data_IF_083358015320
#
_entry.id   IF_083358015320
#
_cell.length_a   1.000
_cell.length_b   1.000
_cell.length_c   1.000
_cell.angle_alpha   90.00
_cell.angle_beta   90.00
_cell.angle_gamma   90.00
#
_symmetry.space_group_name_H-M   'P 1'
#
loop_
_entity.id
_entity.type
_entity.pdbx_description
1 polymer ?
#
# COMPACT_ATOMS: atom_id res chain seq x y z
N UNK A 1 -21.31 3.48 6.13
CA UNK A 1 -19.93 3.06 6.14
C UNK A 1 -19.05 4.31 5.65
N UNK A 2 -18.96 5.09 6.83
CA UNK A 2 -17.49 6.03 6.85
C UNK A 2 -16.51 5.95 7.10
N UNK A 3 -16.11 4.79 7.13
CA UNK A 3 -14.77 4.08 7.49
C UNK A 3 -13.57 4.85 7.09
N UNK A 4 -12.81 5.24 7.69
CA UNK A 4 -11.34 5.79 7.25
C UNK A 4 -10.33 4.66 6.27
N UNK A 5 -10.51 5.81 5.09
CA UNK A 5 -10.18 5.05 3.85
C UNK A 5 -8.78 5.95 3.49
N UNK A 6 -8.09 5.54 2.27
CA UNK A 6 -6.88 6.17 1.76
C UNK A 6 -7.24 7.06 1.09
N UNK A 7 -6.56 8.49 0.64
CA UNK A 7 -7.17 9.56 0.18
C UNK A 7 -6.13 9.26 -1.45
N UNK A 8 -4.94 9.14 -1.24
CA UNK A 8 -3.76 9.19 -1.91
C UNK A 8 -2.60 8.53 -1.09
N UNK A 9 -1.32 8.42 -1.66
CA UNK A 9 -0.21 7.75 -1.78
C UNK A 9 0.76 8.14 -2.50
N UNK A 10 2.04 8.83 -2.03
CA UNK A 10 2.90 9.19 -2.50
C UNK A 10 4.54 8.59 -2.04
N UNK A 11 4.98 8.17 -2.68
CA UNK A 11 6.14 7.45 -2.12
C UNK A 11 7.59 8.52 -2.17
N UNK A 12 7.92 9.33 -1.51
CA UNK A 12 8.85 10.19 -1.50
C UNK A 12 10.52 9.92 -1.57
N UNK A 13 10.77 8.59 -1.02
CA UNK A 13 12.19 7.79 -1.33
C UNK A 13 11.85 6.66 -1.47
N UNK A 14 12.91 5.79 -2.05
CA UNK A 14 13.18 4.54 -2.16
C UNK A 14 14.74 4.03 -2.53
N UNK A 15 15.46 3.55 -1.87
CA UNK A 15 16.62 2.76 -2.15
C UNK A 15 16.77 1.55 -2.83
N UNK A 16 15.52 1.34 -3.13
CA UNK A 16 15.63 -0.09 -4.21
C UNK A 16 16.62 -0.14 -5.45
N UNK A 17 17.02 -1.47 -5.97
CA UNK A 17 17.88 -1.37 -7.25
C UNK A 17 16.60 -0.66 -8.51
N UNK A 18 17.26 0.30 -9.05
CA UNK A 18 17.02 0.46 -10.41
C UNK A 18 16.97 -0.50 -11.10
N UNK A 19 14.94 -0.47 -12.33
CA UNK A 19 14.59 -1.34 -12.48
C UNK A 19 13.22 -1.66 -12.12
N UNK A 20 13.12 -2.86 -12.03
CA UNK A 20 11.29 -3.52 -11.72
C UNK A 20 11.13 -3.10 -10.54
N UNK A 21 11.91 -2.77 -9.71
CA UNK A 21 11.71 -2.45 -7.99
C UNK A 21 10.87 -0.71 -8.01
N UNK A 22 11.45 -0.05 -8.46
CA UNK A 22 11.23 1.53 -8.75
C UNK A 22 10.20 1.96 -8.84
N UNK A 23 8.98 0.67 -10.02
CA UNK A 23 7.69 0.56 -10.19
C UNK A 23 6.90 0.90 -9.24
N UNK A 24 7.26 0.58 -7.88
CA UNK A 24 6.24 1.01 -6.88
C UNK A 24 5.99 2.39 -6.79
N UNK A 25 6.12 3.35 -7.39
CA UNK A 25 5.99 4.33 -7.03
C UNK A 25 5.31 5.26 -8.37
N UNK A 26 4.81 4.34 -9.47
CA UNK A 26 4.16 4.56 -10.31
C UNK A 26 2.77 4.58 -10.05
N UNK A 27 1.83 5.08 -10.86
CA UNK A 27 0.64 5.68 -10.05
C UNK A 27 -0.52 4.37 -10.60
N UNK A 28 -0.14 3.62 -11.63
CA UNK A 28 -0.22 2.72 -11.61
C UNK A 28 -0.39 1.28 -10.54
N UNK A 29 0.66 1.15 -9.37
CA UNK A 29 0.66 0.85 -8.40
C UNK A 29 -0.14 2.07 -6.92
N UNK A 30 0.28 2.99 -6.72
CA UNK A 30 -0.26 3.88 -5.99
C UNK A 30 -1.73 4.17 -6.10
N UNK A 31 -2.74 4.19 -7.13
CA UNK A 31 -3.73 4.82 -6.97
C UNK A 31 -4.68 3.26 -6.44
N UNK A 32 -4.01 2.24 -6.96
CA UNK A 32 -5.15 0.71 -6.40
C UNK A 32 -5.21 0.83 -4.66
N UNK A 33 -4.46 2.28 -3.75
CA UNK A 33 -4.65 2.51 -2.61
C UNK A 33 -5.95 2.90 -2.61
N UNK A 34 -6.39 4.17 -3.01
CA UNK A 34 -7.37 4.99 -3.23
C UNK A 34 -8.91 4.22 -2.51
N UNK A 35 -9.40 4.72 -1.93
CA UNK A 35 -10.67 4.29 -1.21
C UNK A 35 -10.44 3.02 -0.50
N UNK A 36 -9.40 2.48 -0.52
CA UNK A 36 -9.16 1.04 0.37
C UNK A 36 -9.62 1.53 1.78
N UNK A 37 -10.09 0.43 2.71
CA UNK A 37 -9.93 0.58 4.29
C UNK A 37 -8.90 -0.44 4.34
N UNK A 38 -8.59 -0.43 5.78
CA UNK A 38 -7.19 -1.00 6.72
C UNK A 38 -7.33 -2.50 6.52
N UNK A 39 -8.48 -3.41 6.58
CA UNK A 39 -9.04 -4.37 6.06
C UNK A 39 -8.31 -5.19 4.31
N UNK A 40 -8.82 -4.11 3.24
CA UNK A 40 -8.72 -4.17 2.03
C UNK A 40 -6.99 -4.16 1.85
N UNK A 41 -5.99 -3.49 2.58
CA UNK A 41 -5.43 -3.30 2.32
C UNK A 41 -3.66 -4.70 2.69
N UNK A 42 -3.96 -5.72 1.43
CA UNK A 42 -3.12 -6.41 1.00
C UNK A 42 -2.74 -6.77 -0.06
N UNK A 43 -1.66 -7.30 -0.53
CA UNK A 43 -1.40 -7.92 -1.84
C UNK A 43 -3.27 -9.04 -2.40
N UNK A 44 -2.99 -8.80 -2.97
CA UNK A 44 -4.18 -10.05 -3.96
C UNK A 44 -3.61 -11.67 -3.79
N UNK A 45 -2.27 -11.91 -3.62
CA UNK A 45 -1.78 -13.13 -3.67
C UNK A 45 -2.15 -13.90 -1.79
N UNK A 46 -1.77 -12.14 -1.13
CA UNK A 46 -2.49 -12.39 0.64
C UNK A 46 -4.07 -12.18 0.75
N UNK A 47 -4.81 -12.12 0.04
CA UNK A 47 -5.99 -12.04 0.10
C UNK A 47 -6.36 -10.58 -0.19
N UNK A 48 -5.73 -9.75 -0.36
CA UNK A 48 -6.04 -8.10 -0.11
C UNK A 48 -6.80 -7.87 -1.65
N UNK A 49 -6.96 -6.49 -1.70
CA UNK A 49 -7.20 -6.03 -3.36
C UNK A 49 -6.22 -5.41 -4.16
N UNK A 50 -4.97 -5.56 -3.69
CA UNK A 50 -3.69 -4.69 -4.37
C UNK A 50 -2.34 -5.73 -4.99
N UNK A 51 -2.87 -5.38 -6.67
CA UNK A 51 -1.95 -5.87 -7.30
C UNK A 51 -0.41 -5.32 -7.36
N UNK A 52 0.22 -6.76 -7.06
CA UNK A 52 2.11 -6.22 -7.39
C UNK A 52 2.60 -6.51 -8.00
N UNK A 53 3.43 -5.27 -8.32
CA UNK A 53 4.44 -4.67 -9.54
C UNK A 53 4.80 -6.20 -10.40
N UNK A 54 4.61 -6.45 -11.18
CA UNK A 54 5.13 -7.70 -11.70
C UNK A 54 6.90 -7.78 -11.64
N UNK A 55 7.91 -8.40 -11.36
CA UNK A 55 9.02 -8.61 -10.79
C UNK A 55 9.51 -7.85 -9.97
N UNK A 56 8.40 -7.38 -8.78
CA UNK A 56 8.64 -6.32 -7.84
C UNK A 56 8.24 -6.93 -6.51
N UNK A 57 7.84 -8.38 -6.07
CA UNK A 57 6.80 -8.67 -5.31
C UNK A 57 7.06 -8.56 -3.66
N UNK A 58 8.44 -8.55 -3.97
CA UNK A 58 8.86 -8.14 -2.17
C UNK A 58 8.76 -6.92 -1.54
N UNK A 59 9.03 -5.93 -2.80
CA UNK A 59 8.87 -4.60 -2.81
C UNK A 59 7.72 -3.68 -2.73
N UNK A 60 6.55 -4.28 -3.44
CA UNK A 60 5.56 -4.65 -3.53
C UNK A 60 4.77 -4.64 -2.00
N UNK A 61 5.27 -5.69 -1.81
CA UNK A 61 4.71 -6.58 -0.07
C UNK A 61 5.08 -5.50 1.27
N UNK A 62 6.46 -5.42 0.99
CA UNK A 62 7.08 -3.92 1.92
C UNK A 62 6.33 -2.94 1.88
N UNK A 63 6.03 -1.76 0.58
CA UNK A 63 4.87 -0.63 0.72
C UNK A 63 3.86 -1.22 1.13
N UNK A 64 2.82 -2.37 0.94
CA UNK A 64 1.76 -2.52 1.38
C UNK A 64 1.20 -3.08 2.87
N UNK A 65 2.88 -3.80 3.42
CA UNK A 65 2.61 -3.72 5.14
C UNK A 65 3.01 -2.38 5.30
N UNK A 66 4.00 -1.77 5.46
CA UNK A 66 4.11 -0.36 5.69
C UNK A 66 3.01 0.45 5.80
N UNK A 67 2.35 0.56 4.77
CA UNK A 67 0.88 1.01 5.07
C UNK A 67 0.20 0.55 5.29
N UNK A 68 -0.56 -0.78 5.50
CA UNK A 68 -1.38 -1.17 6.13
C UNK A 68 -1.54 -1.29 8.06
N UNK A 69 0.16 -1.31 8.31
CA UNK A 69 0.62 -1.02 9.59
C UNK A 69 0.20 0.20 9.85
N UNK A 70 0.74 1.17 9.33
CA UNK A 70 0.60 2.90 9.93
C UNK A 70 -1.22 2.97 10.07
N UNK A 71 -1.94 2.44 8.67
CA UNK A 71 -3.15 2.85 9.18
C UNK A 71 -3.30 2.00 10.14
N UNK A 72 -3.67 1.03 10.78
CA UNK A 72 -4.01 0.43 11.74
C UNK A 72 -3.90 1.08 12.90
N UNK A 73 -2.33 1.45 13.09
CA UNK A 73 -1.70 2.50 14.21
C UNK A 73 -2.62 3.85 14.35
N UNK A 74 -3.02 4.47 13.48
CA UNK A 74 -3.42 5.80 13.16
C UNK A 74 -4.99 4.99 13.77
N UNK A 75 -5.37 4.06 13.28
CA UNK A 75 -7.45 3.90 13.78
C UNK A 75 -7.06 3.75 15.32
N UNK A 76 -6.07 2.68 15.50
CA UNK A 76 -6.17 2.65 17.50
C UNK A 76 -5.98 3.72 17.87
N UNK A 77 -5.32 4.86 17.47
CA UNK A 77 -4.56 5.78 17.95
C UNK A 77 -6.08 7.12 18.04
N UNK A 78 -7.01 6.97 16.87
CA UNK A 78 -8.30 7.82 16.87
C UNK A 78 -9.68 7.27 17.91
N UNK A 79 -9.39 5.87 17.74
CA UNK A 79 -10.60 5.65 18.81
C UNK A 79 -9.87 5.00 20.26
N UNK A 80 -9.16 5.79 20.50
CA UNK A 80 -8.49 6.23 22.37
C UNK A 80 -8.50 7.77 22.36
#
# INVERSE_FOLDING_TARGET
DSGFGIKDISILSQTETPGLGSRITESSFTDQFKGLSASDIALKVDGGKIDAVTGATISSRAVVNAIKKKMVEIIDSLEK
#
